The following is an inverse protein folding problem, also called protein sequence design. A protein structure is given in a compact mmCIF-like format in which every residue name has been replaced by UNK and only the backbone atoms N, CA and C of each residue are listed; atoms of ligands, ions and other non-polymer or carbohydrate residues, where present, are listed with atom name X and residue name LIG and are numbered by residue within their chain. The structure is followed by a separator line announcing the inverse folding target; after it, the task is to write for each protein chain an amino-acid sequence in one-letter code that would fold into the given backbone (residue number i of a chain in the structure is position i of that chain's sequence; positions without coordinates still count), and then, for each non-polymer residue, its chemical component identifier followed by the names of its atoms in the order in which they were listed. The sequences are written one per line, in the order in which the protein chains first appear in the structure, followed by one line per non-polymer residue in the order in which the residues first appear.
data_IF_420232837300
#
_entry.id   IF_420232837300
#
_cell.length_a   1.000
_cell.length_b   1.000
_cell.length_c   1.000
_cell.angle_alpha   90.00
_cell.angle_beta   90.00
_cell.angle_gamma   90.00
#
_symmetry.space_group_name_H-M   'P 1'
#
loop_
_entity.id
_entity.type
_entity.pdbx_description
1 polymer ?
#
# COMPACT_ATOMS: atom_id res chain seq x y z
N UNK A 1 10.51 3.44 27.33
CA UNK A 1 9.59 4.46 26.49
C UNK A 1 10.74 5.07 25.65
N UNK A 2 11.89 6.00 26.02
CA UNK A 2 12.77 6.79 25.12
C UNK A 2 13.19 6.12 23.96
N UNK A 3 14.07 4.78 24.24
CA UNK A 3 14.04 3.83 23.72
C UNK A 3 13.17 3.73 21.92
N UNK A 4 11.88 3.29 22.20
CA UNK A 4 10.69 3.49 20.94
C UNK A 4 10.54 5.04 20.26
N UNK A 5 10.41 5.74 21.12
CA UNK A 5 10.39 7.23 20.83
C UNK A 5 11.34 7.59 19.71
N UNK A 6 12.57 6.85 19.89
CA UNK A 6 13.79 7.87 19.39
C UNK A 6 13.85 6.56 17.98
N UNK A 7 13.79 4.98 18.16
CA UNK A 7 14.20 4.32 17.20
C UNK A 7 12.58 3.35 16.79
N UNK A 8 12.41 3.49 15.49
CA UNK A 8 11.47 2.37 15.06
C UNK A 8 11.62 1.03 14.97
N UNK A 9 10.90 0.72 16.46
CA UNK A 9 10.56 -1.09 16.84
C UNK A 9 9.72 -1.95 16.18
N UNK A 10 8.46 -1.42 15.36
CA UNK A 10 7.10 -1.89 15.21
C UNK A 10 7.15 -0.60 13.84
N UNK A 11 6.89 -2.21 12.80
CA UNK A 11 5.91 -2.02 11.50
C UNK A 11 4.79 -2.43 11.22
N UNK A 12 3.85 -1.46 10.59
CA UNK A 12 2.37 -1.27 10.55
C UNK A 12 1.53 -1.16 9.88
N UNK A 13 0.64 -2.02 9.10
CA UNK A 13 0.41 -2.37 8.38
C UNK A 13 -0.80 -1.03 7.48
N UNK A 14 -1.04 -0.08 7.03
CA UNK A 14 -2.49 1.29 7.28
C UNK A 14 -2.40 0.97 5.63
N UNK A 15 -4.19 0.32 5.44
CA UNK A 15 -4.33 0.43 4.44
C UNK A 15 -5.38 1.74 3.38
N UNK A 16 -5.30 1.73 2.64
CA UNK A 16 -6.43 2.98 2.46
C UNK A 16 -7.47 1.44 1.73
N UNK A 17 -8.83 2.25 2.29
CA UNK A 17 -10.10 1.55 0.81
C UNK A 17 -10.07 2.12 0.08
N UNK A 18 -9.24 1.37 -0.76
CA UNK A 18 -9.31 1.42 -2.15
C UNK A 18 -10.81 1.53 -2.80
N UNK A 19 -11.55 2.27 -3.80
CA UNK A 19 -11.21 3.62 -4.46
C UNK A 19 -10.79 4.90 -3.27
N UNK A 20 -9.66 5.40 -2.98
CA UNK A 20 -9.47 6.84 -2.62
C UNK A 20 -9.97 7.63 -1.13
N UNK A 21 -10.28 6.31 -0.24
CA UNK A 21 -11.16 6.40 1.15
C UNK A 21 -9.69 5.73 2.39
N UNK A 22 -9.38 6.58 3.13
CA UNK A 22 -9.01 6.25 4.76
C UNK A 22 -10.00 5.98 5.72
N UNK A 23 -9.92 4.71 5.82
CA UNK A 23 -11.48 4.58 7.11
C UNK A 23 -10.89 5.51 8.63
N UNK A 24 -11.68 5.34 9.46
CA UNK A 24 -11.57 5.84 10.93
C UNK A 24 -10.72 5.11 11.73
N UNK A 25 -10.64 3.73 11.32
CA UNK A 25 -9.79 2.63 12.14
C UNK A 25 -8.14 2.77 11.52
N UNK A 26 -8.09 2.79 10.42
CA UNK A 26 -6.69 3.03 10.03
C UNK A 26 -6.19 4.34 9.81
N UNK A 27 -7.03 5.61 10.03
CA UNK A 27 -6.10 6.96 10.26
C UNK A 27 -5.98 6.66 11.83
N UNK A 28 -7.00 6.33 13.11
CA UNK A 28 -6.49 6.26 14.15
C UNK A 28 -5.47 5.08 14.49
N UNK A 29 -4.86 4.32 14.18
CA UNK A 29 -3.84 3.45 14.14
C UNK A 29 -2.48 4.25 13.44
N UNK A 30 -2.72 4.56 12.03
CA UNK A 30 -1.70 5.89 11.77
C UNK A 30 -1.56 6.76 12.62
N UNK A 31 -2.12 7.82 12.58
CA UNK A 31 -2.19 8.56 14.27
C UNK A 31 -1.35 8.20 15.53
N UNK A 32 -1.47 7.09 15.81
CA UNK A 32 -0.68 6.22 16.93
C UNK A 32 0.73 6.06 16.29
N UNK A 33 1.18 5.27 15.90
CA UNK A 33 2.19 4.99 15.15
C UNK A 33 3.12 5.98 14.47
N UNK A 34 3.05 6.97 13.86
CA UNK A 34 3.89 8.13 13.48
C UNK A 34 3.97 9.09 15.08
N UNK A 35 3.05 9.59 15.63
CA UNK A 35 3.24 9.77 17.45
C UNK A 35 4.73 9.26 17.60
N UNK A 36 4.73 7.88 17.95
CA UNK A 36 6.02 7.39 18.34
C UNK A 36 7.01 7.11 17.67
N UNK A 37 6.97 7.52 16.47
CA UNK A 37 8.45 7.29 15.38
C UNK A 37 8.49 5.96 14.94
N UNK A 38 6.80 5.33 15.02
CA UNK A 38 6.96 3.54 14.27
C UNK A 38 6.53 3.60 12.94
N UNK A 39 7.08 2.95 12.18
CA UNK A 39 6.50 2.72 10.51
C UNK A 39 5.30 2.40 10.23
N UNK A 40 4.49 3.11 9.46
CA UNK A 40 3.20 2.92 8.67
C UNK A 40 3.46 2.86 7.21
N UNK A 41 3.32 1.63 6.80
CA UNK A 41 3.14 0.92 5.52
C UNK A 41 1.85 1.33 4.76
N UNK A 42 1.92 2.71 4.32
CA UNK A 42 1.06 2.95 3.53
C UNK A 42 0.06 2.01 2.47
N UNK A 43 -0.79 1.68 2.03
CA UNK A 43 -0.78 0.55 1.41
C UNK A 43 -2.49 0.33 0.90
N UNK A 44 -2.37 0.96 -0.71
CA UNK A 44 -3.80 1.04 -1.41
C UNK A 44 -3.62 -0.48 -1.59
N UNK A 45 -5.51 -0.96 -1.29
CA UNK A 45 -5.63 -2.19 -1.48
C UNK A 45 -6.51 -2.44 -2.42
N UNK A 46 -5.87 -3.07 -3.72
CA UNK A 46 -6.41 -2.96 -5.24
C UNK A 46 -6.82 -4.24 -5.83
N UNK A 47 -7.90 -4.54 -6.01
CA UNK A 47 -8.07 -5.43 -7.39
C UNK A 47 -8.58 -4.76 -8.60
N UNK A 48 -7.69 -4.59 -9.27
CA UNK A 48 -7.78 -3.92 -10.80
C UNK A 48 -8.64 -4.45 -11.51
N UNK A 49 -10.05 -3.43 -11.61
CA UNK A 49 -11.40 -3.39 -12.39
C UNK A 49 -12.34 -3.30 -11.60
N UNK A 50 -12.02 -3.64 -10.15
CA UNK A 50 -13.05 -3.55 -9.25
C UNK A 50 -12.74 -1.99 -8.64
N UNK A 51 -11.26 -1.94 -7.67
CA UNK A 51 -11.14 -0.87 -6.96
C UNK A 51 -10.18 -0.23 -7.60
N UNK A 52 -9.93 -0.18 -8.62
CA UNK A 52 -8.94 0.46 -9.46
C UNK A 52 -9.48 0.30 -11.39
N UNK A 53 -9.31 1.17 -12.22
CA UNK A 53 -9.34 1.46 -13.31
C UNK A 53 -8.20 -0.08 -13.77
N UNK A 54 -9.18 -1.09 -14.45
CA UNK A 54 -8.67 -2.27 -15.41
C UNK A 54 -7.01 -2.14 -15.88
N UNK A 55 -6.83 -0.93 -16.52
CA UNK A 55 -5.71 -0.23 -16.86
C UNK A 55 -4.70 -0.77 -16.11
N UNK A 56 -3.41 -0.79 -16.54
CA UNK A 56 -1.74 -0.95 -15.70
C UNK A 56 -1.61 1.34 -14.73
N UNK A 57 -1.76 2.07 -16.43
CA UNK A 57 -1.53 3.12 -15.89
C UNK A 57 -2.30 3.76 -14.75
N UNK A 58 -3.76 3.32 -15.35
CA UNK A 58 -4.81 4.11 -14.22
C UNK A 58 -4.60 3.70 -12.89
N UNK A 59 -4.72 2.45 -12.68
CA UNK A 59 -4.27 1.11 -11.50
C UNK A 59 -3.04 2.35 -10.51
N UNK A 60 -1.94 2.66 -11.50
CA UNK A 60 -0.76 2.96 -11.00
C UNK A 60 -1.06 4.52 -10.69
N UNK A 61 -1.73 5.50 -11.51
CA UNK A 61 -2.03 6.76 -10.70
C UNK A 61 -3.01 6.46 -9.65
N UNK A 62 -3.74 5.80 -9.72
CA UNK A 62 -4.69 6.04 -8.13
C UNK A 62 -3.58 5.36 -7.00
N UNK A 63 -3.26 4.11 -7.64
CA UNK A 63 -1.87 3.89 -6.15
C UNK A 63 -1.01 5.13 -5.94
N UNK A 64 -0.25 5.71 -6.90
CA UNK A 64 0.19 7.12 -6.44
C UNK A 64 -0.83 8.00 -5.52
N UNK A 65 -1.43 8.61 -5.61
CA UNK A 65 -2.57 9.34 -5.09
C UNK A 65 -2.36 8.79 -3.39
N UNK A 66 -3.24 7.74 -3.74
CA UNK A 66 -3.70 7.26 -2.64
C UNK A 66 -2.15 7.39 -1.33
N UNK A 67 -1.37 7.09 -1.88
CA UNK A 67 -0.08 6.50 -0.97
C UNK A 67 0.19 7.98 -0.60
N UNK A 68 0.30 8.87 -1.86
CA UNK A 68 0.88 10.43 -1.26
C UNK A 68 -0.11 11.04 -0.10
N UNK A 69 -1.55 10.61 -0.59
CA UNK A 69 -2.44 11.04 0.90
C UNK A 69 -1.98 10.89 2.06
N UNK A 70 -2.05 9.63 2.37
CA UNK A 70 -1.60 8.68 3.13
C UNK A 70 -0.34 8.79 4.22
N UNK A 71 1.01 8.96 3.21
CA UNK A 71 2.29 9.08 3.14
C UNK A 71 2.56 10.49 4.07
N UNK A 72 1.83 11.63 3.26
CA UNK A 72 2.03 13.05 3.74
C UNK A 72 1.09 13.24 5.18
N UNK A 73 0.13 12.44 4.86
CA UNK A 73 -0.72 12.79 6.44
C UNK A 73 0.37 12.01 7.48
N UNK A 74 1.03 11.12 7.61
CA UNK A 74 2.18 10.61 8.46
C UNK A 74 3.36 12.23 8.79
N UNK A 75 3.09 12.59 7.68
CA UNK A 75 4.44 13.77 8.38
C UNK A 75 3.73 14.70 8.57
N UNK A 76 2.55 15.20 8.33
CA UNK A 76 1.94 16.37 8.98
C UNK A 76 1.43 15.94 10.75
N UNK A 77 1.48 14.39 11.29
CA UNK A 77 1.36 14.00 12.51
C UNK A 77 2.56 14.50 13.19
N UNK A 78 3.58 14.02 12.51
CA UNK A 78 5.29 14.01 12.85
C UNK A 78 6.25 13.82 11.76
N UNK A 79 7.04 15.48 11.53
CA UNK A 79 7.73 15.29 10.66
C UNK A 79 9.17 14.21 10.68
N UNK A 80 9.68 13.74 9.92
CA UNK A 80 10.32 12.37 9.80
C UNK A 80 10.01 11.11 10.61
N UNK A 81 8.51 10.78 10.45
CA UNK A 81 8.24 9.79 11.18
C UNK A 81 8.33 8.90 9.95
N UNK A 82 8.87 7.26 10.35
CA UNK A 82 9.28 6.03 8.86
C UNK A 82 7.55 5.89 8.52
N UNK A 83 7.73 5.81 7.00
CA UNK A 83 6.47 5.62 6.08
C UNK A 83 7.26 5.41 5.18
N UNK A 84 6.25 3.98 4.41
CA UNK A 84 7.02 3.36 3.21
C UNK A 84 5.31 3.56 1.95
N UNK A 85 5.98 3.24 1.02
CA UNK A 85 4.78 3.32 0.06
C UNK A 85 4.86 1.93 -0.47
N UNK A 86 3.59 1.56 0.57
CA UNK A 86 2.92 0.27 0.13
C UNK A 86 1.93 0.06 -1.17
N UNK A 87 2.28 -1.14 -2.08
CA UNK A 87 0.41 -1.87 -3.05
C UNK A 87 0.67 -3.31 -2.57
N UNK A 88 -0.87 -3.40 -2.69
CA UNK A 88 -1.52 -4.73 -2.51
C UNK A 88 -2.17 -4.40 -4.17
N UNK A 89 -1.70 -5.18 -5.12
CA UNK A 89 -1.97 -4.86 -6.52
C UNK A 89 -2.54 -6.40 -6.60
N UNK A 90 -3.68 -6.99 -6.97
CA UNK A 90 -4.02 -8.42 -7.88
C UNK A 90 -4.64 -7.67 -8.97
N UNK A 91 -5.36 -8.56 -9.84
CA UNK A 91 -6.14 -8.37 -10.53
C UNK A 91 -7.33 -9.46 -10.49
N UNK A 92 -8.92 -9.32 -11.64
CA UNK A 92 -9.86 -10.29 -11.18
C UNK A 92 -9.61 -10.90 -12.94
N UNK A 93 -10.44 -11.94 -12.36
CA UNK A 93 -10.98 -13.23 -13.31
C UNK A 93 -12.20 -12.57 -14.45
N UNK A 94 -12.17 -11.57 -15.18
CA UNK A 94 -13.75 -10.96 -16.14
C UNK A 94 -14.93 -12.14 -16.37
N UNK A 95 -14.61 -13.40 -15.91
CA UNK A 95 -15.46 -14.32 -15.84
C UNK A 95 -16.01 -14.64 -14.60
N UNK A 96 -15.76 -14.69 -13.52
CA UNK A 96 -16.30 -15.21 -12.26
C UNK A 96 -15.99 -13.66 -11.40
N UNK A 97 -15.70 -12.90 -11.63
CA UNK A 97 -15.26 -11.50 -10.58
C UNK A 97 -14.16 -11.92 -9.36
N UNK A 98 -13.47 -13.16 -9.43
CA UNK A 98 -12.73 -13.64 -8.44
C UNK A 98 -11.04 -13.12 -8.55
N UNK A 99 -10.57 -12.86 -6.99
CA UNK A 99 -9.23 -12.01 -7.24
C UNK A 99 -8.29 -12.92 -8.21
N UNK A 100 -7.30 -12.39 -9.20
CA UNK A 100 -6.56 -13.57 -9.82
C UNK A 100 -5.21 -13.36 -9.14
N UNK A 101 -4.57 -14.12 -8.75
CA UNK A 101 -3.14 -13.66 -8.96
C UNK A 101 -1.68 -14.72 -9.40
N UNK A 102 -0.70 -13.98 -10.01
CA UNK A 102 0.49 -14.54 -11.10
C UNK A 102 0.24 -13.79 -12.44
N UNK A 103 -0.56 -13.07 -12.46
CA UNK A 103 -0.76 -12.75 -14.00
C UNK A 103 0.13 -11.20 -14.07
N UNK A 104 -0.09 -10.86 -15.80
CA UNK A 104 1.05 -10.15 -15.98
C UNK A 104 0.77 -8.65 -15.43
N UNK A 105 -0.77 -8.36 -15.22
CA UNK A 105 -1.12 -6.72 -14.91
C UNK A 105 -1.04 -6.25 -13.56
N UNK A 106 -0.82 -7.48 -12.31
CA UNK A 106 -0.45 -6.81 -11.03
C UNK A 106 1.60 -6.74 -11.02
N UNK A 107 2.18 -7.74 -12.04
CA UNK A 107 3.22 -7.35 -11.88
C UNK A 107 3.92 -5.93 -12.51
N UNK A 108 3.21 -6.13 -13.53
CA UNK A 108 3.17 -4.47 -14.35
C UNK A 108 3.09 -3.51 -13.27
N UNK A 109 2.37 -3.22 -12.83
CA UNK A 109 2.02 -2.22 -11.07
C UNK A 109 2.88 -2.52 -10.26
N UNK A 110 2.72 -3.67 -9.39
CA UNK A 110 4.42 -3.63 -8.70
C UNK A 110 4.99 -3.03 -9.38
N UNK A 111 6.10 -3.65 -10.19
CA UNK A 111 7.15 -2.75 -10.94
C UNK A 111 7.33 -0.98 -11.03
N UNK A 112 6.17 -0.93 -11.83
CA UNK A 112 5.72 0.56 -11.89
C UNK A 112 5.56 1.32 -10.78
N UNK A 113 5.08 0.96 -9.49
CA UNK A 113 4.79 1.26 -7.81
C UNK A 113 6.50 1.41 -7.60
N UNK A 114 7.12 0.28 -7.63
CA UNK A 114 8.99 0.20 -7.38
C UNK A 114 9.61 1.54 -7.92
N UNK A 115 9.39 1.88 -8.90
CA UNK A 115 9.64 3.31 -9.89
C UNK A 115 9.33 4.61 -8.97
N UNK A 116 8.00 4.70 -8.99
CA UNK A 116 7.32 5.40 -8.46
C UNK A 116 8.40 5.74 -6.79
N UNK A 117 8.14 4.48 -6.14
CA UNK A 117 8.56 4.69 -4.74
C UNK A 117 9.51 5.18 -4.64
N UNK A 118 10.97 5.11 -5.37
CA UNK A 118 12.21 5.30 -5.57
C UNK A 118 12.51 6.86 -5.77
N UNK A 119 11.20 7.23 -6.63
CA UNK A 119 11.29 8.67 -7.57
C UNK A 119 11.02 9.66 -6.46
N UNK A 120 9.83 9.33 -5.38
CA UNK A 120 9.83 9.90 -4.15
C UNK A 120 10.24 9.59 -2.50
N UNK A 121 11.34 8.45 -2.58
CA UNK A 121 12.55 8.64 -1.87
C UNK A 121 12.10 7.50 -0.61
N UNK A 122 10.89 7.20 -0.67
CA UNK A 122 10.33 6.37 0.51
C UNK A 122 10.45 4.42 0.23
N UNK A 123 11.60 4.13 1.11
CA UNK A 123 11.14 2.56 0.75
C UNK A 123 9.40 1.72 0.66
N UNK A 124 10.29 0.61 -0.14
CA UNK A 124 8.86 0.13 -1.09
C UNK A 124 8.45 -1.26 -0.01
N UNK A 125 6.89 -1.43 -0.52
CA UNK A 125 6.43 -3.00 -0.43
C UNK A 125 5.47 -3.10 -1.25
N UNK A 126 5.56 -4.58 -1.83
CA UNK A 126 4.56 -4.95 -2.67
C UNK A 126 4.71 -6.68 -2.62
N UNK A 127 3.97 -7.41 -3.49
CA UNK A 127 4.18 -8.35 -3.70
C UNK A 127 3.91 -9.69 -3.00
N UNK A 128 5.18 -10.87 -3.40
CA UNK A 128 5.31 -11.90 -1.91
C UNK A 128 5.27 -13.11 -3.04
N UNK A 129 4.81 -14.43 -2.55
CA UNK A 129 4.34 -15.50 -2.88
C UNK A 129 2.89 -15.71 -2.59
N UNK A 130 2.48 -15.00 -3.88
CA UNK A 130 0.75 -14.50 -3.69
C UNK A 130 0.46 -15.77 -5.21
N UNK A 131 -0.40 -16.38 -4.34
CA UNK A 131 -1.29 -17.28 -5.80
C UNK A 131 -3.17 -17.14 -5.41
N UNK A 132 -3.88 -17.99 -6.33
CA UNK A 132 -5.04 -18.17 -5.96
C UNK A 132 -5.10 -19.86 -5.76
N UNK A 133 -4.03 -20.79 -6.14
CA UNK A 133 -4.46 -21.94 -6.09
C UNK A 133 -5.29 -22.22 -4.32
N UNK A 134 -5.92 -23.17 -4.46
CA UNK A 134 -6.41 -24.15 -2.97
C UNK A 134 -5.54 -25.05 -2.65
N UNK A 135 -4.45 -25.46 -3.45
CA UNK A 135 -3.18 -26.46 -2.98
C UNK A 135 -1.84 -25.89 -3.63
N UNK A 136 -1.11 -26.31 -2.86
CA UNK A 136 0.57 -26.23 -3.26
C UNK A 136 0.78 -26.85 -4.09
N UNK A 137 -0.09 -26.69 -5.59
CA UNK A 137 0.86 -27.17 -6.96
C UNK A 137 1.62 -26.61 -8.10
#
# INVERSE_FOLDING_TARGET
DDFVENNTVLTSLINANSPMVFDETMLGALKVYARHNQACIVTPFILAGAMSPVTVAGTLTQVLAEVLAGASFTQLIRPGAPVLFGTFASSISMQSGAPTFGTPEPSLVSYGAAQLARRLGLPFRTGGSLCASKVPD
#
